data_IF_770546182565
#
_entry.id   IF_770546182565
#
_cell.length_a   1.000
_cell.length_b   1.000
_cell.length_c   1.000
_cell.angle_alpha   90.00
_cell.angle_beta   90.00
_cell.angle_gamma   90.00
#
_symmetry.space_group_name_H-M   'P 1'
#
loop_
_entity.id
_entity.type
_entity.pdbx_description
1 polymer ?
#
# COMPACT_ATOMS: atom_id res chain seq x y z
N UNK A 1 -9.54 -6.85 -9.79
CA UNK A 1 -8.50 -6.98 -8.81
C UNK A 1 -7.69 -5.31 -9.22
N UNK A 2 -7.08 -5.13 -8.39
CA UNK A 2 -6.38 -3.82 -8.38
C UNK A 2 -5.03 -3.69 -8.71
N UNK A 3 -4.37 -2.84 -8.92
CA UNK A 3 -3.18 -2.69 -9.04
C UNK A 3 -2.62 -1.18 -8.62
N UNK A 4 -1.30 -0.62 -8.22
CA UNK A 4 -0.31 0.21 -8.43
C UNK A 4 -0.43 1.01 -9.34
N UNK A 5 -1.03 2.61 -9.26
CA UNK A 5 -0.58 3.35 -10.40
C UNK A 5 0.90 2.96 -11.47
N UNK A 6 1.14 2.97 -12.96
CA UNK A 6 2.00 2.55 -13.47
C UNK A 6 2.56 3.84 -14.11
N UNK A 7 3.94 4.78 -13.48
CA UNK A 7 4.33 5.84 -14.39
C UNK A 7 4.90 5.19 -15.77
N UNK A 8 4.33 5.96 -17.39
CA UNK A 8 4.35 5.23 -18.12
C UNK A 8 6.16 5.27 -18.51
N UNK A 9 6.63 6.89 -18.09
CA UNK A 9 7.59 6.78 -18.36
C UNK A 9 9.08 5.95 -17.61
N UNK A 10 8.74 5.57 -16.62
CA UNK A 10 9.67 4.19 -16.08
C UNK A 10 9.46 3.32 -16.76
N UNK A 11 9.05 2.66 -17.89
CA UNK A 11 8.68 1.75 -18.27
C UNK A 11 9.31 1.54 -19.55
N UNK A 12 10.36 0.33 -19.81
CA UNK A 12 10.44 -0.27 -21.20
C UNK A 12 9.38 -0.80 -22.43
N UNK A 13 8.10 -1.36 -21.63
CA UNK A 13 7.00 -2.03 -22.40
C UNK A 13 5.53 -1.04 -21.60
N UNK A 14 4.91 -1.27 -22.56
CA UNK A 14 3.63 -0.52 -21.60
C UNK A 14 3.57 -1.61 -20.93
N UNK A 15 3.19 -0.58 -19.73
CA UNK A 15 2.44 -1.13 -18.46
C UNK A 15 1.04 -2.40 -18.37
N UNK A 16 0.14 -1.84 -19.12
CA UNK A 16 -1.13 -2.75 -19.09
C UNK A 16 -1.62 -3.47 -20.41
N UNK A 17 0.10 -3.62 -21.31
CA UNK A 17 -0.06 -4.60 -22.34
C UNK A 17 1.02 -5.88 -22.10
N UNK A 18 0.03 -7.20 -21.61
CA UNK A 18 0.93 -8.30 -21.13
C UNK A 18 1.83 -8.66 -22.20
N UNK A 19 3.34 -8.48 -22.10
CA UNK A 19 4.52 -8.88 -23.13
C UNK A 19 5.27 -9.73 -22.71
N UNK A 20 5.19 -11.05 -23.70
CA UNK A 20 5.97 -11.97 -23.05
C UNK A 20 7.59 -11.88 -24.12
N UNK A 21 8.26 -12.37 -23.10
CA UNK A 21 9.90 -12.24 -23.71
C UNK A 21 10.56 -13.52 -22.84
N UNK A 22 10.60 -14.80 -23.68
CA UNK A 22 11.53 -16.04 -23.49
C UNK A 22 10.97 -16.54 -22.27
N UNK A 23 11.26 -16.77 -21.11
CA UNK A 23 10.37 -17.01 -19.62
C UNK A 23 10.33 -15.73 -19.12
N UNK A 24 10.03 -14.51 -19.37
CA UNK A 24 9.62 -13.42 -18.26
C UNK A 24 8.25 -12.86 -19.01
N UNK A 25 7.36 -12.65 -18.20
CA UNK A 25 6.22 -11.93 -18.55
C UNK A 25 5.88 -10.53 -17.96
N UNK A 26 5.81 -9.65 -18.68
CA UNK A 26 5.93 -7.99 -18.25
C UNK A 26 4.57 -7.59 -18.32
N UNK A 27 4.44 -6.45 -17.50
CA UNK A 27 2.91 -6.53 -17.33
C UNK A 27 2.77 -5.54 -15.72
N UNK A 28 2.28 -4.77 -15.30
CA UNK A 28 1.54 -4.04 -14.16
C UNK A 28 0.81 -5.06 -13.72
N UNK A 29 1.36 -5.68 -12.48
CA UNK A 29 0.82 -6.61 -11.43
C UNK A 29 0.90 -8.22 -12.27
N UNK A 30 1.96 -8.27 -12.89
CA UNK A 30 2.06 -10.19 -13.53
C UNK A 30 3.18 -10.52 -12.19
N UNK A 31 3.45 -9.80 -11.12
CA UNK A 31 3.95 -10.26 -9.97
C UNK A 31 3.07 -10.25 -8.80
N UNK A 32 2.04 -8.86 -8.55
CA UNK A 32 1.76 -8.94 -7.28
C UNK A 32 0.39 -8.04 -8.32
N UNK A 33 -0.97 -8.58 -7.90
CA UNK A 33 -0.87 -9.85 -7.48
C UNK A 33 -1.66 -11.28 -9.23
N UNK A 34 -1.98 -9.78 -10.09
CA UNK A 34 -2.53 -10.80 -11.11
C UNK A 34 -2.16 -11.92 -11.60
N UNK A 35 -0.84 -12.55 -11.66
CA UNK A 35 -0.38 -13.71 -12.10
C UNK A 35 -0.62 -15.05 -11.22
N UNK A 36 -0.77 -14.56 -9.74
CA UNK A 36 -1.64 -15.32 -9.01
C UNK A 36 -2.72 -15.78 -8.90
N UNK A 37 -3.76 -14.30 -9.18
CA UNK A 37 -5.23 -14.75 -9.41
C UNK A 37 -5.38 -15.44 -10.59
N UNK A 38 -4.56 -15.40 -11.76
CA UNK A 38 -4.67 -16.28 -13.14
C UNK A 38 -4.20 -17.70 -12.59
N UNK A 39 -2.99 -17.90 -11.54
CA UNK A 39 -2.33 -19.46 -11.41
C UNK A 39 -3.66 -20.16 -10.49
N UNK A 40 -4.76 -19.43 -9.49
CA UNK A 40 -5.51 -19.89 -8.85
C UNK A 40 -7.02 -20.39 -9.08
N UNK A 41 -6.99 -19.27 -10.78
CA UNK A 41 -8.56 -19.22 -10.98
C UNK A 41 -7.91 -20.50 -11.98
N UNK A 42 -6.69 -20.80 -12.71
CA UNK A 42 -6.32 -22.41 -13.67
C UNK A 42 -6.41 -23.44 -12.59
N UNK A 43 -6.19 -23.66 -11.27
CA UNK A 43 -5.92 -24.51 -10.52
C UNK A 43 -7.36 -25.14 -9.93
N UNK A 44 -8.32 -24.15 -9.95
CA UNK A 44 -9.47 -24.35 -9.60
C UNK A 44 -10.25 -24.76 -10.48
N UNK A 45 -10.08 -24.57 -11.72
CA UNK A 45 -10.88 -24.98 -13.14
C UNK A 45 -9.87 -25.96 -13.16
N UNK A 46 -8.92 -26.86 -13.11
CA UNK A 46 -8.61 -27.79 -13.32
C UNK A 46 -8.82 -29.00 -12.54
N UNK A 47 -9.03 -28.60 -10.83
CA UNK A 47 -9.80 -29.42 -10.09
C UNK A 47 -11.05 -29.88 -10.38
N UNK A 48 -11.82 -28.88 -10.62
CA UNK A 48 -13.24 -29.55 -11.45
C UNK A 48 -13.60 -29.70 -12.19
N UNK A 49 -12.37 -29.59 -13.42
CA UNK A 49 -12.36 -30.66 -14.46
C UNK A 49 -12.28 -32.31 -14.00
N UNK A 50 -11.34 -32.42 -13.33
CA UNK A 50 -10.68 -33.70 -13.00
C UNK A 50 -11.60 -34.27 -11.96
N UNK A 51 -12.39 -33.54 -11.43
CA UNK A 51 -13.43 -33.85 -10.49
C UNK A 51 -12.77 -34.31 -9.24
N UNK A 52 -11.72 -33.44 -8.65
CA UNK A 52 -10.94 -34.36 -7.50
C UNK A 52 -11.49 -34.12 -6.43
N UNK A 53 -11.84 -35.24 -5.61
CA UNK A 53 -12.53 -35.55 -4.33
C UNK A 53 -11.86 -35.17 -3.03
N UNK A 54 -12.12 -33.91 -2.79
CA UNK A 54 -11.14 -32.70 -1.41
C UNK A 54 -11.94 -33.42 -0.04
N UNK A 55 -10.99 -33.92 1.06
CA UNK A 55 -11.71 -34.33 2.05
C UNK A 55 -12.16 -33.17 2.92
N UNK A 56 -11.61 -31.85 2.22
CA UNK A 56 -11.94 -30.38 3.02
C UNK A 56 -12.66 -29.47 1.78
N UNK A 57 -13.03 -28.61 2.33
CA UNK A 57 -13.76 -27.51 1.09
C UNK A 57 -12.73 -26.33 1.23
N UNK A 58 -12.32 -26.30 -0.32
CA UNK A 58 -11.14 -25.33 -0.81
C UNK A 58 -12.03 -23.92 -1.17
N UNK A 59 -11.93 -22.85 -0.81
CA UNK A 59 -12.57 -21.95 -0.78
C UNK A 59 -11.29 -20.68 -1.49
N UNK A 60 -11.63 -20.05 -2.92
CA UNK A 60 -10.50 -19.45 -3.44
C UNK A 60 -11.61 -17.47 -2.87
N UNK A 61 -10.79 -16.96 -2.29
CA UNK A 61 -10.97 -15.43 -2.24
C UNK A 61 -10.54 -14.52 -2.67
N UNK A 62 -11.09 -13.64 -3.64
CA UNK A 62 -9.95 -13.04 -4.51
C UNK A 62 -11.09 -11.57 -4.50
N UNK A 63 -10.04 -10.49 -4.16
CA UNK A 63 -10.43 -9.48 -3.51
C UNK A 63 -9.93 -7.91 -4.50
N UNK A 64 -10.36 -6.81 -4.39
CA UNK A 64 -10.07 -5.59 -5.23
C UNK A 64 -9.62 -4.50 -4.16
N UNK A 65 -9.31 -3.82 -4.32
CA UNK A 65 -8.50 -2.56 -3.08
C UNK A 65 -7.80 -2.81 -2.12
N UNK A 66 -7.23 -3.90 -2.24
CA UNK A 66 -5.59 -4.14 -1.30
C UNK A 66 -5.03 -3.35 -1.03
N UNK A 67 -4.57 -2.70 -2.47
CA UNK A 67 -3.06 -1.54 -2.68
C UNK A 67 -3.94 -0.53 -1.91
N UNK A 68 -5.43 -0.02 -2.12
CA UNK A 68 -5.82 1.58 -2.10
C UNK A 68 -7.24 0.99 -0.86
N UNK A 69 -6.86 2.09 0.92
CA UNK A 69 -8.19 1.66 1.42
C UNK A 69 -9.17 3.10 1.27
N UNK A 70 -8.77 3.43 0.41
CA UNK A 70 -9.83 4.79 0.13
C UNK A 70 -11.26 4.67 -0.09
N UNK A 71 -11.62 3.65 -0.45
CA UNK A 71 -13.25 3.18 -0.74
C UNK A 71 -13.85 1.70 -0.23
N UNK A 72 -14.45 3.06 0.46
CA UNK A 72 -15.62 2.15 1.39
C UNK A 72 -16.35 1.30 1.01
N UNK A 73 -16.06 0.33 1.91
CA UNK A 73 -17.31 -1.31 1.53
C UNK A 73 -16.54 -1.96 0.17
N UNK A 74 -15.41 -1.80 0.28
CA UNK A 74 -14.36 -2.93 -0.85
C UNK A 74 -13.19 -3.27 -0.10
N UNK A 75 -12.78 -4.71 -1.03
CA UNK A 75 -11.79 -5.79 -0.10
C UNK A 75 -12.22 -6.50 0.74
N UNK A 76 -10.92 -6.83 1.45
CA UNK A 76 -11.28 -8.07 2.53
C UNK A 76 -12.20 -7.71 3.85
N UNK A 77 -12.03 -6.58 4.40
CA UNK A 77 -12.81 -5.69 5.49
C UNK A 77 -14.30 -5.62 5.03
N UNK A 78 -14.99 -5.67 3.91
CA UNK A 78 -16.00 -5.39 4.03
C UNK A 78 -16.73 -6.84 3.51
N UNK A 79 -16.15 -7.95 3.13
CA UNK A 79 -16.61 -9.26 2.78
C UNK A 79 -16.41 -9.87 4.47
N UNK A 80 -15.72 -9.65 5.05
CA UNK A 80 -15.19 -10.10 6.69
C UNK A 80 -17.23 -9.66 7.32
N UNK A 81 -17.37 -8.13 7.12
CA UNK A 81 -18.86 -7.35 7.84
C UNK A 81 -19.73 -7.96 7.00
N UNK A 82 -19.67 -8.55 5.80
CA UNK A 82 -20.91 -9.19 5.11
C UNK A 82 -21.01 -10.43 5.72
N UNK A 83 -20.40 -10.95 6.71
CA UNK A 83 -20.52 -12.30 6.72
C UNK A 83 -20.40 -13.50 6.14
N UNK A 84 -20.59 -13.41 4.80
CA UNK A 84 -20.23 -14.40 3.30
C UNK A 84 -19.21 -15.26 3.70
N UNK A 85 -18.33 -14.92 4.18
CA UNK A 85 -17.18 -16.06 4.56
C UNK A 85 -17.25 -16.35 5.70
N UNK A 86 -17.87 -16.14 7.00
CA UNK A 86 -17.93 -16.48 8.24
C UNK A 86 -17.63 -18.27 8.07
N UNK A 87 -18.09 -18.66 7.31
CA UNK A 87 -17.96 -20.33 7.03
C UNK A 87 -16.57 -20.89 7.21
N UNK A 88 -15.76 -19.84 6.74
CA UNK A 88 -14.31 -20.54 6.32
C UNK A 88 -13.12 -19.77 7.69
N UNK A 89 -13.90 -18.61 8.49
CA UNK A 89 -12.97 -17.88 9.18
C UNK A 89 -12.38 -18.75 10.43
N UNK A 90 -12.62 -19.64 10.37
CA UNK A 90 -11.69 -20.43 11.66
C UNK A 90 -10.72 -21.44 10.80
N UNK A 91 -10.84 -21.55 9.43
CA UNK A 91 -10.03 -22.34 8.98
C UNK A 91 -8.48 -21.80 8.72
N UNK A 92 -7.78 -22.55 7.97
CA UNK A 92 -6.74 -22.46 7.43
C UNK A 92 -7.11 -21.37 6.28
N UNK A 93 -5.77 -19.90 6.48
CA UNK A 93 -5.86 -19.22 5.26
C UNK A 93 -4.17 -19.17 4.43
N UNK A 94 -4.01 -19.75 3.19
CA UNK A 94 -2.96 -18.69 2.50
C UNK A 94 -3.30 -18.12 1.75
N UNK A 95 -2.60 -17.01 2.02
CA UNK A 95 -2.26 -15.21 1.22
C UNK A 95 -1.23 -15.76 -0.10
N UNK A 96 -1.72 -15.56 -1.03
CA UNK A 96 -1.11 -15.38 -1.85
C UNK A 96 -0.86 -14.90 -2.51
N UNK A 97 0.79 -13.90 -2.33
CA UNK A 97 0.70 -12.60 -2.75
C UNK A 97 2.57 -12.42 -2.81
N UNK A 98 3.19 -11.55 -3.52
CA UNK A 98 3.93 -10.78 -4.45
C UNK A 98 5.03 -11.87 -4.40
N UNK A 99 6.13 -11.70 -5.48
CA UNK A 99 6.89 -12.60 -5.77
C UNK A 99 8.52 -12.74 -4.61
N UNK A 100 9.15 -13.65 -4.73
CA UNK A 100 10.40 -13.68 -3.97
C UNK A 100 10.65 -13.61 -2.29
N UNK A 101 9.45 -13.91 -1.67
CA UNK A 101 9.65 -14.07 -0.37
C UNK A 101 9.40 -15.60 -0.39
N UNK A 102 9.86 -16.20 1.27
CA UNK A 102 9.56 -17.27 1.67
C UNK A 102 8.33 -16.92 2.55
N UNK A 103 7.61 -18.29 2.65
CA UNK A 103 6.14 -18.39 3.53
C UNK A 103 6.02 -17.56 4.69
N UNK A 104 5.90 -16.66 4.74
CA UNK A 104 5.39 -15.89 5.39
C UNK A 104 4.12 -15.89 6.34
N UNK A 105 4.72 -16.42 7.83
CA UNK A 105 3.54 -16.30 8.60
C UNK A 105 2.74 -14.91 9.72
N UNK A 106 3.74 -13.37 9.57
CA UNK A 106 3.01 -12.70 10.06
C UNK A 106 3.46 -11.49 9.37
N UNK A 107 2.25 -10.22 9.03
CA UNK A 107 3.04 -8.70 8.30
C UNK A 107 2.76 -8.01 9.09
N UNK A 108 3.80 -6.72 9.04
CA UNK A 108 3.83 -5.56 9.87
C UNK A 108 2.63 -5.09 9.63
N UNK A 109 2.05 -4.09 10.81
CA UNK A 109 1.14 -3.29 10.72
C UNK A 109 1.03 -2.24 9.60
N UNK A 110 0.02 -1.13 9.15
CA UNK A 110 0.18 0.13 9.26
C UNK A 110 -0.67 0.63 9.06
N UNK A 111 -0.58 2.03 9.75
CA UNK A 111 -1.43 2.89 10.45
C UNK A 111 -0.80 4.67 9.27
N UNK A 112 -2.06 4.54 8.70
CA UNK A 112 -1.59 6.05 7.72
C UNK A 112 -2.43 7.28 8.90
N UNK A 113 -1.95 8.68 8.75
CA UNK A 113 -2.40 9.88 9.30
C UNK A 113 -2.46 11.05 7.95
N UNK A 114 -2.66 12.07 8.62
CA UNK A 114 -2.28 13.39 7.65
C UNK A 114 -1.79 14.08 8.76
N UNK A 115 -0.49 14.75 8.20
CA UNK A 115 -0.06 16.26 8.81
C UNK A 115 -0.51 17.55 8.37
N UNK A 116 -1.09 18.55 9.15
CA UNK A 116 -0.97 19.66 8.44
C UNK A 116 -0.77 20.39 9.28
N UNK A 117 0.03 21.09 7.80
CA UNK A 117 0.58 22.70 8.99
C UNK A 117 -0.02 24.12 7.93
N UNK A 118 -0.07 24.73 9.13
CA UNK A 118 -1.08 26.16 8.78
C UNK A 118 0.03 27.54 8.78
N UNK A 119 0.63 27.98 7.45
CA UNK A 119 1.14 29.05 7.57
C UNK A 119 0.58 30.65 7.67
N UNK A 120 1.43 31.33 7.37
CA UNK A 120 0.30 33.04 7.27
C UNK A 120 1.49 33.38 5.69
N UNK A 121 0.47 33.74 4.64
CA UNK A 121 0.93 34.29 3.22
C UNK A 121 1.07 35.58 3.93
N UNK A 122 2.05 35.75 2.64
CA UNK A 122 2.83 37.14 2.41
C UNK A 122 3.74 36.96 1.54
N UNK A 123 4.08 38.13 0.57
CA UNK A 123 5.01 38.31 -0.35
C UNK A 123 6.59 37.91 0.53
N UNK A 124 7.38 37.09 -0.95
CA UNK A 124 8.65 36.48 -0.18
C UNK A 124 10.08 36.86 0.09
N UNK A 125 9.74 38.78 -0.49
CA UNK A 125 10.74 39.21 -0.21
C UNK A 125 10.69 39.99 0.97
N UNK A 126 9.25 39.98 2.08
CA UNK A 126 9.25 40.52 3.24
C UNK A 126 8.91 39.60 4.10
N UNK A 127 9.72 38.40 4.14
CA UNK A 127 9.61 37.22 5.52
C UNK A 127 9.01 37.38 6.61
N UNK A 128 9.48 38.33 7.37
CA UNK A 128 9.20 38.79 8.66
C UNK A 128 7.44 38.82 8.99
N UNK A 129 6.88 38.96 7.63
CA UNK A 129 5.52 39.38 7.68
C UNK A 129 4.55 38.32 7.52
N UNK A 130 5.10 36.91 7.07
CA UNK A 130 4.53 35.61 7.28
C UNK A 130 4.98 34.54 7.64
N UNK A 131 4.26 33.21 7.51
CA UNK A 131 5.24 31.95 8.32
C UNK A 131 5.18 31.28 6.98
N UNK A 132 6.20 30.46 6.79
CA UNK A 132 6.11 29.46 5.58
C UNK A 132 5.32 28.22 6.31
N UNK A 133 4.29 27.57 5.83
CA UNK A 133 3.57 26.82 6.25
C UNK A 133 4.91 25.02 6.45
N UNK A 134 5.56 25.36 4.85
CA UNK A 134 6.71 24.16 4.61
C UNK A 134 7.54 23.80 5.26
N UNK A 135 7.94 24.82 6.09
CA UNK A 135 9.30 24.98 7.00
C UNK A 135 8.61 24.07 8.53
N UNK A 136 7.53 24.84 8.79
CA UNK A 136 6.39 24.12 9.92
C UNK A 136 6.48 22.59 10.21
N UNK A 137 5.96 22.34 8.65
CA UNK A 137 5.57 20.61 8.02
C UNK A 137 7.21 20.26 8.67
N UNK A 138 8.24 20.61 7.94
CA UNK A 138 9.55 19.58 7.96
C UNK A 138 9.96 19.88 9.31
N UNK A 139 9.69 21.20 10.29
CA UNK A 139 10.41 20.87 11.71
C UNK A 139 9.33 19.81 12.34
N UNK A 140 7.89 19.82 11.91
CA UNK A 140 6.80 18.84 12.90
C UNK A 140 7.02 17.35 12.70
N UNK A 141 7.54 17.26 11.15
CA UNK A 141 7.87 15.43 10.24
C UNK A 141 9.08 15.45 11.19
N UNK A 142 10.18 15.82 11.62
CA UNK A 142 11.46 15.58 12.01
C UNK A 142 11.29 15.16 13.32
N UNK A 143 10.84 15.89 14.29
CA UNK A 143 9.92 15.81 15.57
C UNK A 143 9.73 14.54 15.53
N UNK A 144 8.55 14.35 14.87
CA UNK A 144 8.02 12.82 14.75
C UNK A 144 8.22 11.71 14.34
N UNK A 145 9.26 11.89 13.29
CA UNK A 145 10.06 10.90 13.51
C UNK A 145 11.16 10.29 14.13
N UNK A 146 11.77 11.70 15.10
CA UNK A 146 12.62 10.88 16.51
C UNK A 146 11.93 10.45 17.16
N UNK A 147 10.94 10.96 17.64
CA UNK A 147 9.73 10.61 18.40
C UNK A 147 9.63 8.86 18.52
N UNK A 148 9.33 8.62 16.78
CA UNK A 148 8.83 7.38 16.82
C UNK A 148 10.03 6.52 16.95
N UNK A 149 11.30 6.69 16.02
CA UNK A 149 12.40 6.16 15.99
C UNK A 149 12.61 5.74 17.65
N UNK A 150 12.81 6.65 19.06
CA UNK A 150 13.21 6.18 19.98
C UNK A 150 12.21 5.26 20.82
N UNK A 151 10.85 5.77 19.94
CA UNK A 151 9.49 4.65 20.91
C UNK A 151 9.29 3.35 20.22
N UNK A 152 9.91 3.58 18.81
CA UNK A 152 9.74 1.99 18.18
C UNK A 152 10.43 1.62 16.97
N UNK A 153 12.30 2.22 17.65
CA UNK A 153 12.97 1.68 17.03
C UNK A 153 13.52 0.17 17.00
N UNK A 154 14.52 -0.63 16.09
CA UNK A 154 15.09 -1.67 16.33
C UNK A 154 14.78 -2.39 17.22
N UNK A 155 13.85 -3.60 17.48
CA UNK A 155 14.09 -4.44 18.15
C UNK A 155 14.75 -6.09 18.13
N UNK A 156 14.76 -6.33 19.58
CA UNK A 156 16.21 -7.10 19.10
C UNK A 156 15.52 -8.76 18.82
N UNK A 157 14.29 -8.62 19.28
CA UNK A 157 13.10 -9.89 18.31
C UNK A 157 12.72 -9.77 17.26
N UNK A 158 13.16 -8.80 16.18
CA UNK A 158 12.35 -8.82 14.82
C UNK A 158 13.96 -9.53 14.36
N UNK A 159 14.89 -9.71 14.57
CA UNK A 159 15.70 -10.71 14.17
C UNK A 159 15.49 -12.26 14.52
N UNK A 160 14.61 -12.33 15.73
CA UNK A 160 14.53 -13.63 16.19
C UNK A 160 12.80 -14.53 14.86
N UNK A 161 12.06 -13.66 14.91
CA UNK A 161 11.26 -13.27 13.86
C UNK A 161 11.90 -13.38 12.01
N UNK A 162 13.00 -13.04 11.94
CA UNK A 162 13.49 -12.64 11.02
C UNK A 162 13.07 -11.62 9.85
N UNK A 163 12.56 -10.65 10.53
CA UNK A 163 11.92 -9.11 9.66
C UNK A 163 13.29 -8.38 9.08
N UNK A 164 12.84 -8.56 7.29
CA UNK A 164 13.28 -7.77 6.93
C UNK A 164 14.16 -5.98 7.08
N UNK A 165 12.99 -5.60 7.94
CA UNK A 165 13.60 -4.15 8.49
C UNK A 165 12.52 -4.07 10.07
N UNK A 166 13.30 -2.90 10.64
CA UNK A 166 12.28 -2.62 11.54
C UNK A 166 10.73 -2.01 11.42
N UNK A 167 10.08 -1.66 12.35
CA UNK A 167 9.50 -0.18 12.76
C UNK A 167 9.86 0.83 11.44
N UNK A 168 9.39 1.29 10.63
CA UNK A 168 9.33 2.69 10.32
C UNK A 168 8.49 3.59 10.01
N UNK A 169 8.55 5.03 10.36
CA UNK A 169 7.46 6.12 9.72
C UNK A 169 8.18 6.90 8.62
N UNK A 170 7.22 6.64 7.33
CA UNK A 170 7.61 7.70 6.40
C UNK A 170 6.92 8.69 5.32
N UNK A 171 7.06 9.97 5.10
CA UNK A 171 5.66 10.64 4.49
C UNK A 171 5.73 10.28 3.19
N UNK A 172 4.07 9.56 2.93
CA UNK A 172 4.02 9.08 1.27
C UNK A 172 3.84 9.98 0.33
N UNK A 173 2.96 11.06 0.94
CA UNK A 173 2.44 12.29 0.29
C UNK A 173 2.95 13.16 1.03
N UNK A 174 3.29 14.46 -0.50
CA UNK A 174 3.41 16.27 -0.04
C UNK A 174 2.30 16.93 -0.76
N UNK A 175 1.73 17.57 -0.18
CA UNK A 175 1.23 18.70 -0.97
C UNK A 175 1.37 19.94 -0.35
N UNK A 176 1.25 20.85 -1.10
CA UNK A 176 1.08 22.53 -1.22
C UNK A 176 -0.02 22.90 -1.91
N UNK A 177 -0.79 24.51 -1.25
CA UNK A 177 -0.94 25.26 -2.19
C UNK A 177 -0.43 25.72 -3.23
N UNK A 178 -1.15 25.90 -4.46
CA UNK A 178 -0.51 26.47 -5.69
C UNK A 178 -0.51 27.88 -6.08
N UNK A 179 0.37 28.45 -5.09
CA UNK A 179 0.77 30.05 -4.93
C UNK A 179 1.85 30.52 -5.88
N UNK A 180 2.09 31.52 -6.41
CA UNK A 180 2.92 31.86 -7.14
C UNK A 180 4.32 31.84 -6.27
N UNK A 181 5.61 31.80 -7.49
CA UNK A 181 6.85 31.72 -6.78
C UNK A 181 7.13 32.89 -5.81
N UNK A 182 6.76 34.53 -5.69
CA UNK A 182 7.04 34.96 -4.98
C UNK A 182 6.23 35.30 -3.59
N UNK A 183 5.44 34.35 -3.23
CA UNK A 183 4.76 33.75 -2.03
C UNK A 183 4.72 33.23 -1.03
N UNK A 184 4.85 33.21 0.12
CA UNK A 184 5.39 32.54 1.19
C UNK A 184 4.00 31.48 2.04
N UNK A 185 4.22 30.08 1.71
CA UNK A 185 3.48 29.06 1.83
C UNK A 185 2.41 29.41 2.68
N UNK A 186 1.17 28.73 1.95
CA UNK A 186 -0.43 28.75 3.17
C UNK A 186 -1.24 27.55 2.56
N UNK A 187 -1.03 26.62 2.84
CA UNK A 187 -2.16 25.26 2.43
C UNK A 187 -3.60 25.99 2.45
N UNK A 188 -4.66 26.93 1.72
CA UNK A 188 -5.55 27.06 1.45
C UNK A 188 -6.23 25.78 0.99
N UNK A 189 -7.03 25.26 1.54
CA UNK A 189 -8.28 24.22 1.19
C UNK A 189 -9.23 24.60 0.71
N UNK A 190 -9.60 24.35 -0.66
CA UNK A 190 -10.80 24.57 -1.33
C UNK A 190 -12.40 23.38 -0.30
N UNK A 191 -12.90 23.95 0.15
CA UNK A 191 -13.92 23.38 1.32
C UNK A 191 -14.16 21.51 0.65
#
# INVERSE_FOLDING_TARGET
MDVVPANPEGWQRDPFTLTVEGDKLYGRGTTDCLGHVALMTELFKELAKRQVRLETKAVCVLIASEENSEIPGVGVEALMESGKIDFIKNGPVIWVDGSDSQPCIGTAGVITWTLKATGKLFHSGLPNLGINGIELGMDAVTKLQERFYDDFGPAKEEKVYNFLCPSTMKPMKVESSTNGLNQMWVLIWPG
#
